data_IF_683643436840
#
_entry.id   IF_683643436840
#
_cell.length_a   1.000
_cell.length_b   1.000
_cell.length_c   1.000
_cell.angle_alpha   90.00
_cell.angle_beta   90.00
_cell.angle_gamma   90.00
#
_symmetry.space_group_name_H-M   'P 1'
#
loop_
_entity.id
_entity.type
_entity.pdbx_description
1 polymer ?
#
# COMPACT_ATOMS: atom_id res chain seq x y z
N UNK A 1 73.91 -56.12 9.85
CA UNK A 1 74.22 -57.07 11.02
C UNK A 1 72.45 -56.15 11.72
N UNK A 2 71.35 -56.22 11.76
CA UNK A 2 70.29 -57.05 12.89
C UNK A 2 70.14 -56.34 14.12
N UNK A 3 68.92 -55.71 14.75
CA UNK A 3 67.74 -56.45 14.22
C UNK A 3 67.34 -54.97 15.61
N UNK A 4 65.83 -54.24 14.95
CA UNK A 4 64.76 -54.57 15.10
C UNK A 4 64.09 -55.14 16.66
N UNK A 5 63.25 -54.48 17.34
CA UNK A 5 62.36 -54.82 18.38
C UNK A 5 61.80 -54.00 19.61
N UNK A 6 60.85 -52.91 19.45
CA UNK A 6 59.42 -53.60 19.66
C UNK A 6 58.58 -52.06 19.40
N UNK A 7 57.90 -52.77 18.52
CA UNK A 7 56.45 -51.85 18.45
C UNK A 7 55.29 -52.73 19.80
N UNK A 8 54.25 -51.82 19.80
CA UNK A 8 53.21 -52.29 20.83
C UNK A 8 53.14 -52.25 22.51
N UNK A 9 52.33 -50.81 22.78
CA UNK A 9 51.75 -50.18 23.73
C UNK A 9 51.52 -48.91 24.20
N UNK A 10 50.93 -48.30 23.59
CA UNK A 10 49.21 -48.40 23.44
C UNK A 10 47.93 -47.36 23.33
N UNK A 11 47.38 -48.08 22.77
CA UNK A 11 46.11 -46.63 21.86
C UNK A 11 45.50 -46.82 23.42
N UNK A 12 45.60 -45.52 23.46
CA UNK A 12 44.24 -45.35 24.83
C UNK A 12 44.45 -43.56 24.90
N UNK A 13 44.44 -42.73 23.84
CA UNK A 13 44.75 -41.49 24.54
C UNK A 13 43.80 -40.63 23.83
N UNK A 14 42.72 -40.98 23.24
CA UNK A 14 41.92 -40.40 22.08
C UNK A 14 40.12 -40.46 22.71
N UNK A 15 40.24 -40.05 24.05
CA UNK A 15 38.82 -40.51 24.15
C UNK A 15 38.27 -39.20 25.41
N UNK A 16 39.03 -38.37 25.76
CA UNK A 16 38.89 -37.33 26.81
C UNK A 16 38.68 -35.58 26.81
N UNK A 17 38.63 -35.15 25.36
CA UNK A 17 37.99 -34.42 25.22
C UNK A 17 36.75 -34.35 24.44
N UNK A 18 35.92 -34.92 24.84
CA UNK A 18 34.39 -34.63 24.80
C UNK A 18 33.56 -33.74 25.73
N UNK A 19 34.27 -32.79 26.72
CA UNK A 19 33.62 -32.08 27.36
C UNK A 19 33.12 -31.06 26.83
N UNK A 20 31.69 -31.61 26.67
CA UNK A 20 30.41 -30.92 27.13
C UNK A 20 30.69 -29.39 27.46
N UNK A 21 30.55 -28.93 26.43
CA UNK A 21 30.54 -27.35 25.94
C UNK A 21 28.86 -27.47 25.65
N UNK A 22 28.27 -28.10 26.82
CA UNK A 22 26.93 -27.80 26.11
C UNK A 22 26.27 -26.41 26.91
N UNK A 23 26.80 -25.21 26.42
CA UNK A 23 26.51 -24.28 26.11
C UNK A 23 24.86 -24.24 26.63
N UNK A 24 24.38 -23.81 27.77
CA UNK A 24 22.59 -23.76 27.31
C UNK A 24 22.70 -22.90 26.30
N UNK A 25 21.90 -23.13 25.24
CA UNK A 25 21.16 -22.48 24.64
C UNK A 25 20.25 -21.91 25.35
N UNK A 26 20.14 -21.38 26.27
CA UNK A 26 19.19 -20.78 26.61
C UNK A 26 18.42 -19.96 25.84
N UNK A 27 17.48 -20.89 25.00
CA UNK A 27 16.51 -20.25 24.13
C UNK A 27 15.20 -18.81 25.23
N UNK A 28 15.99 -18.07 25.25
CA UNK A 28 15.47 -16.64 25.17
C UNK A 28 14.44 -17.13 24.34
N UNK A 29 13.44 -17.69 24.74
CA UNK A 29 11.87 -17.03 24.23
C UNK A 29 11.59 -16.23 25.45
N UNK A 30 12.14 -14.59 24.40
CA UNK A 30 12.01 -13.51 25.05
C UNK A 30 10.44 -13.94 23.97
N UNK A 31 9.29 -13.92 24.07
CA UNK A 31 8.56 -13.26 23.55
C UNK A 31 8.58 -11.98 22.57
N UNK A 32 9.09 -12.56 21.73
CA UNK A 32 9.04 -11.15 20.80
C UNK A 32 7.80 -11.02 20.69
N UNK A 33 8.33 -9.36 21.18
CA UNK A 33 6.82 -8.80 21.45
C UNK A 33 6.58 -8.36 19.71
N UNK A 34 5.37 -8.86 19.08
CA UNK A 34 5.31 -9.36 17.83
C UNK A 34 5.46 -7.52 17.05
N UNK A 35 6.44 -7.94 16.22
CA UNK A 35 6.78 -6.37 15.53
C UNK A 35 5.90 -6.18 15.29
N UNK A 36 5.47 -4.83 15.48
CA UNK A 36 4.47 -4.53 15.12
C UNK A 36 4.91 -3.49 13.58
N UNK A 37 4.27 -3.69 12.63
CA UNK A 37 4.42 -2.80 11.20
C UNK A 37 3.94 -1.40 10.68
N UNK A 38 3.36 -1.05 12.42
CA UNK A 38 2.74 0.42 12.26
C UNK A 38 3.90 1.20 12.41
N UNK A 39 5.33 0.55 12.46
CA UNK A 39 6.77 1.20 12.33
C UNK A 39 7.43 1.56 10.88
N UNK A 40 7.30 0.05 10.22
CA UNK A 40 7.76 0.23 8.95
C UNK A 40 6.60 1.23 8.38
N UNK A 41 5.53 1.63 7.82
CA UNK A 41 4.98 2.33 7.21
C UNK A 41 4.81 3.53 7.65
N UNK A 42 5.60 4.06 8.94
CA UNK A 42 5.70 5.48 9.31
C UNK A 42 6.85 5.42 8.78
N UNK A 43 8.35 4.76 8.97
CA UNK A 43 9.05 4.42 8.18
C UNK A 43 9.48 4.89 6.89
N UNK A 44 8.52 3.94 6.31
CA UNK A 44 8.10 4.59 4.64
C UNK A 44 8.09 5.28 4.28
N UNK A 45 7.17 6.14 5.11
CA UNK A 45 6.60 7.62 4.71
C UNK A 45 7.81 8.62 4.07
N UNK A 46 8.84 8.65 5.06
CA UNK A 46 9.78 9.18 5.44
C UNK A 46 10.64 8.84 4.14
N UNK A 47 10.78 8.12 3.30
CA UNK A 47 11.78 7.42 2.02
C UNK A 47 10.58 8.04 1.13
N UNK A 48 9.72 7.95 0.80
CA UNK A 48 8.92 8.46 -0.14
C UNK A 48 8.92 10.22 -0.42
N UNK A 49 8.85 10.42 1.06
CA UNK A 49 8.85 12.02 0.67
C UNK A 49 10.39 12.46 0.74
N UNK A 50 11.43 11.78 0.82
CA UNK A 50 12.69 11.71 0.38
C UNK A 50 12.79 12.01 -1.36
N UNK A 51 11.63 10.60 -2.05
CA UNK A 51 11.93 10.12 -3.27
C UNK A 51 11.46 11.84 -4.37
N UNK A 52 10.29 12.07 -3.63
CA UNK A 52 9.55 13.63 -4.12
C UNK A 52 10.69 14.95 -3.85
N UNK A 53 11.37 14.72 -3.06
CA UNK A 53 12.28 15.61 -3.04
C UNK A 53 13.53 15.21 -4.05
N UNK A 54 13.36 14.26 -4.50
CA UNK A 54 14.47 13.80 -5.71
C UNK A 54 15.94 13.55 -4.72
N UNK A 55 15.70 13.18 -3.32
CA UNK A 55 16.71 13.05 -2.26
C UNK A 55 17.07 11.11 -2.30
N UNK A 56 16.94 10.42 -3.27
CA UNK A 56 17.22 9.30 -3.74
C UNK A 56 18.49 8.71 -3.02
N UNK A 57 19.40 9.18 -2.35
CA UNK A 57 20.36 8.62 -1.64
C UNK A 57 19.55 8.54 -0.15
N UNK A 58 18.95 9.62 0.48
CA UNK A 58 18.44 9.65 1.74
C UNK A 58 17.39 8.73 1.57
N UNK A 59 16.51 8.22 0.61
CA UNK A 59 15.56 7.31 0.22
C UNK A 59 16.19 5.71 0.83
N UNK A 60 17.44 5.68 0.42
CA UNK A 60 18.11 4.36 0.42
C UNK A 60 18.28 4.18 1.62
N UNK A 61 18.99 5.15 2.74
CA UNK A 61 19.59 5.03 4.02
C UNK A 61 18.08 4.46 4.85
N UNK A 62 16.88 5.27 4.51
CA UNK A 62 15.42 4.85 4.92
C UNK A 62 14.85 3.49 4.63
N UNK A 63 15.15 3.04 3.46
CA UNK A 63 15.02 1.31 2.84
C UNK A 63 15.99 0.38 3.55
N UNK A 64 17.14 1.13 3.57
CA UNK A 64 18.43 -0.27 3.95
C UNK A 64 17.83 -0.51 5.60
N UNK A 65 17.32 0.67 6.43
CA UNK A 65 17.58 0.55 7.69
C UNK A 65 15.92 0.07 7.69
N UNK A 66 15.08 -0.24 7.04
CA UNK A 66 13.38 -0.46 7.22
C UNK A 66 13.49 -1.96 6.79
N UNK A 67 14.28 -2.43 5.66
CA UNK A 67 14.17 -4.00 5.05
C UNK A 67 15.34 -4.95 5.98
N UNK A 68 16.19 -4.30 6.91
CA UNK A 68 16.99 -5.11 8.14
C UNK A 68 16.23 -5.41 8.92
N UNK A 69 14.77 -4.57 9.20
CA UNK A 69 14.70 -4.75 10.44
C UNK A 69 13.35 -5.51 10.73
N UNK A 70 12.77 -5.49 9.46
CA UNK A 70 11.55 -6.08 9.32
C UNK A 70 10.93 -7.21 7.80
N UNK A 71 10.95 -8.41 7.99
CA UNK A 71 10.76 -9.72 7.38
C UNK A 71 10.01 -9.45 6.22
N UNK A 72 8.74 -8.84 6.21
CA UNK A 72 8.25 -8.94 5.46
C UNK A 72 8.24 -7.45 4.17
N UNK A 73 8.41 -6.99 3.19
CA UNK A 73 8.67 -6.23 2.22
C UNK A 73 7.08 -6.14 1.36
N UNK A 74 6.79 -4.85 1.15
CA UNK A 74 5.62 -4.70 0.38
C UNK A 74 6.63 -4.71 -1.07
N UNK A 75 5.98 -4.85 -2.39
CA UNK A 75 6.46 -5.26 -3.60
C UNK A 75 6.81 -3.70 -4.46
N UNK A 76 5.78 -2.53 -3.64
CA UNK A 76 5.74 -1.45 -3.92
C UNK A 76 7.03 -0.57 -3.44
N UNK A 77 7.53 -1.01 -2.32
CA UNK A 77 8.26 -0.07 -1.16
C UNK A 77 9.72 -0.89 -2.25
N UNK A 78 9.69 -2.25 -2.40
CA UNK A 78 11.10 -2.49 -2.81
C UNK A 78 11.17 -2.42 -4.33
N UNK A 79 10.28 -2.00 -5.34
CA UNK A 79 10.28 -1.65 -6.28
C UNK A 79 11.14 0.01 -6.03
N UNK A 80 10.08 0.93 -5.40
CA UNK A 80 11.11 2.20 -5.05
C UNK A 80 12.47 2.31 -4.45
N UNK A 81 12.63 1.56 -3.48
CA UNK A 81 14.00 1.40 -3.04
C UNK A 81 15.10 1.06 -4.28
N UNK A 82 14.65 0.06 -5.44
CA UNK A 82 15.83 -0.30 -6.68
C UNK A 82 15.76 1.12 -7.50
N UNK A 83 14.47 1.50 -7.62
CA UNK A 83 14.55 2.76 -8.51
C UNK A 83 15.43 3.57 -7.47
N UNK A 84 15.72 3.76 -6.46
CA UNK A 84 16.77 4.83 -5.79
C UNK A 84 18.21 4.19 -6.30
N UNK A 85 18.62 3.33 -6.13
CA UNK A 85 20.00 2.66 -6.56
C UNK A 85 20.18 2.59 -7.88
N UNK A 86 18.82 2.92 -9.12
CA UNK A 86 19.19 3.00 -10.43
C UNK A 86 19.57 4.30 -10.21
N UNK A 87 18.87 5.61 -9.92
CA UNK A 87 18.83 6.98 -9.89
C UNK A 87 20.49 7.26 -9.72
N UNK A 88 21.19 6.71 -8.26
CA UNK A 88 22.28 6.98 -7.90
C UNK A 88 22.84 6.01 -8.40
N UNK A 89 23.06 5.36 -9.29
CA UNK A 89 24.48 4.33 -10.17
C UNK A 89 24.65 3.07 -9.22
N UNK A 90 24.20 2.52 -8.27
CA UNK A 90 24.59 1.65 -7.36
C UNK A 90 24.17 0.23 -7.69
N UNK A 91 24.12 0.00 -8.87
CA UNK A 91 23.48 -0.91 -10.04
C UNK A 91 23.95 -2.91 -8.83
N UNK A 92 24.62 -3.08 -8.13
CA UNK A 92 24.61 -3.89 -7.53
C UNK A 92 23.79 -4.23 -6.70
N UNK A 93 23.65 -2.83 -5.47
CA UNK A 93 22.05 -2.81 -4.62
C UNK A 93 20.44 -3.21 -5.42
N UNK A 94 20.35 -2.51 -7.03
CA UNK A 94 19.14 -2.52 -7.33
C UNK A 94 19.74 -3.84 -8.14
N UNK A 95 20.66 -4.76 -8.35
CA UNK A 95 20.24 -5.96 -8.79
C UNK A 95 19.94 -7.22 -7.59
N UNK A 96 20.15 -6.55 -6.53
CA UNK A 96 19.56 -7.40 -5.13
C UNK A 96 17.60 -7.06 -5.03
N UNK A 97 17.69 -6.29 -5.34
CA UNK A 97 16.05 -6.00 -4.79
C UNK A 97 15.05 -6.12 -6.23
N UNK A 98 15.98 -6.27 -7.21
CA UNK A 98 15.55 -6.88 -8.63
C UNK A 98 14.99 -8.20 -8.41
N UNK A 99 16.14 -9.43 -7.84
CA UNK A 99 16.47 -10.26 -7.50
C UNK A 99 14.93 -11.11 -6.36
N UNK A 100 14.80 -10.16 -5.47
CA UNK A 100 13.55 -9.73 -4.62
C UNK A 100 12.22 -9.14 -5.22
N UNK A 101 12.39 -8.72 -6.12
CA UNK A 101 10.99 -8.06 -6.73
C UNK A 101 10.69 -9.32 -7.35
N UNK A 102 11.31 -10.23 -8.12
CA UNK A 102 10.91 -11.43 -8.61
C UNK A 102 10.40 -12.59 -7.44
N UNK A 103 10.88 -12.70 -6.24
CA UNK A 103 10.39 -13.37 -5.32
C UNK A 103 8.93 -12.79 -4.81
N UNK A 104 8.81 -11.58 -4.83
CA UNK A 104 7.34 -10.56 -4.93
C UNK A 104 6.24 -10.71 -6.26
N UNK A 105 6.52 -11.73 -7.39
CA UNK A 105 5.80 -11.66 -7.86
C UNK A 105 6.08 -10.52 -9.53
N UNK A 106 7.77 -9.76 -9.55
CA UNK A 106 7.78 -9.39 -10.55
C UNK A 106 8.04 -10.83 -11.71
N UNK A 107 7.64 -10.32 -13.02
CA UNK A 107 8.17 -11.10 -13.81
C UNK A 107 9.15 -10.59 -14.89
N UNK A 108 9.87 -10.95 -15.93
CA UNK A 108 10.99 -10.07 -16.58
C UNK A 108 9.95 -9.29 -17.51
N UNK A 109 9.20 -9.46 -18.15
CA UNK A 109 8.66 -8.46 -18.76
C UNK A 109 8.80 -7.30 -18.01
N UNK A 110 8.35 -6.87 -16.76
CA UNK A 110 7.74 -5.99 -15.78
C UNK A 110 9.15 -4.61 -16.07
N UNK A 111 10.33 -5.58 -16.00
CA UNK A 111 11.84 -5.04 -16.10
C UNK A 111 11.72 -4.36 -17.33
N UNK A 112 11.67 -5.19 -18.86
CA UNK A 112 11.83 -4.97 -20.06
C UNK A 112 11.11 -3.78 -20.25
N UNK A 113 9.81 -3.58 -19.87
CA UNK A 113 8.93 -2.95 -20.53
C UNK A 113 9.06 -1.67 -19.84
N UNK A 114 9.48 -1.52 -19.04
CA UNK A 114 9.59 -0.06 -17.75
C UNK A 114 10.80 0.26 -17.61
N UNK A 115 11.10 1.23 -19.11
CA UNK A 115 12.12 1.98 -19.51
C UNK A 115 13.14 2.72 -18.18
N UNK A 116 12.57 2.59 -17.08
CA UNK A 116 13.09 2.92 -15.78
C UNK A 116 14.02 1.88 -15.32
N UNK A 117 14.08 0.87 -15.78
CA UNK A 117 14.70 -0.52 -15.29
C UNK A 117 16.39 -0.40 -16.60
N UNK A 118 16.28 0.38 -17.69
CA UNK A 118 17.14 0.37 -18.63
C UNK A 118 18.75 0.85 -18.09
N UNK A 119 19.06 1.36 -17.39
CA UNK A 119 19.98 1.78 -17.01
C UNK A 119 20.57 0.23 -16.04
N UNK A 120 19.94 -0.74 -15.59
CA UNK A 120 19.96 -1.67 -14.68
C UNK A 120 20.64 -2.92 -16.37
N UNK A 121 19.22 -2.63 -17.01
CA UNK A 121 19.64 -3.70 -17.84
C UNK A 121 20.54 -4.02 -19.27
N UNK A 122 21.23 -2.55 -19.12
CA UNK A 122 22.28 -2.40 -19.81
C UNK A 122 23.60 -2.58 -19.02
N UNK A 123 23.76 -2.92 -18.18
CA UNK A 123 24.72 -3.54 -17.27
C UNK A 123 25.28 -4.75 -16.90
N UNK A 124 26.48 -4.91 -16.63
CA UNK A 124 26.94 -6.42 -16.23
C UNK A 124 25.75 -6.72 -15.11
N UNK A 125 25.43 -6.38 -14.27
CA UNK A 125 24.62 -6.65 -13.00
C UNK A 125 22.75 -7.11 -13.82
N UNK A 126 22.71 -6.98 -15.01
CA UNK A 126 21.51 -7.38 -15.49
C UNK A 126 21.63 -9.12 -16.30
N UNK A 127 23.37 -9.62 -16.83
CA UNK A 127 23.40 -10.42 -16.84
C UNK A 127 23.46 -11.79 -15.78
N UNK A 128 24.22 -11.60 -14.49
CA UNK A 128 23.61 -12.38 -13.47
C UNK A 128 22.65 -12.56 -13.07
N UNK A 129 21.89 -11.04 -12.92
CA UNK A 129 19.98 -11.58 -12.91
C UNK A 129 19.19 -12.36 -13.58
N UNK A 130 19.88 -12.40 -15.14
CA UNK A 130 19.46 -12.88 -15.98
C UNK A 130 19.76 -14.78 -15.41
N UNK A 131 20.80 -14.90 -15.07
CA UNK A 131 21.31 -16.35 -14.63
C UNK A 131 20.56 -16.73 -13.28
N UNK A 132 20.10 -15.72 -12.80
CA UNK A 132 19.42 -16.52 -11.12
C UNK A 132 17.75 -16.24 -12.02
N UNK A 133 17.34 -15.44 -12.61
CA UNK A 133 16.08 -14.93 -12.95
C UNK A 133 15.40 -16.18 -12.99
N UNK A 134 15.43 -18.26 -13.05
CA UNK A 134 14.62 -18.57 -13.87
C UNK A 134 14.34 -19.40 -12.27
N UNK A 135 15.20 -19.53 -11.34
CA UNK A 135 15.46 -20.30 -9.79
C UNK A 135 14.80 -19.44 -9.11
N UNK A 136 14.73 -17.91 -9.03
CA UNK A 136 13.76 -17.36 -8.43
C UNK A 136 12.66 -17.14 -8.93
N UNK A 137 12.40 -17.35 -10.05
CA UNK A 137 10.99 -17.45 -10.40
C UNK A 137 10.08 -18.81 -9.92
N UNK A 138 10.87 -19.87 -9.92
CA UNK A 138 10.75 -21.02 -9.50
C UNK A 138 10.07 -21.43 -8.10
N UNK A 139 11.02 -20.27 -7.35
CA UNK A 139 10.61 -20.21 -5.87
C UNK A 139 9.72 -19.53 -5.56
N UNK A 140 9.24 -18.21 -6.55
CA UNK A 140 7.95 -17.41 -5.76
C UNK A 140 7.38 -18.57 -6.67
N UNK A 141 6.83 -18.98 -7.35
CA UNK A 141 5.72 -20.04 -8.10
C UNK A 141 5.53 -21.20 -7.08
N UNK A 142 6.82 -21.82 -6.19
CA UNK A 142 6.25 -22.59 -5.15
C UNK A 142 5.86 -22.04 -4.03
N UNK A 143 5.43 -20.82 -4.09
CA UNK A 143 4.91 -20.25 -3.07
C UNK A 143 3.27 -20.28 -3.13
N UNK A 144 3.03 -20.48 -4.35
CA UNK A 144 1.76 -19.97 -4.96
C UNK A 144 0.57 -21.67 -4.92
N UNK A 145 -0.30 -21.11 -4.10
CA UNK A 145 -1.37 -22.68 -3.64
C UNK A 145 -1.91 -22.42 -4.86
N UNK A 146 -2.09 -23.11 -5.96
CA UNK A 146 -3.23 -23.51 -6.48
C UNK A 146 -4.91 -23.59 -6.35
N UNK A 147 -5.12 -24.52 -5.49
CA UNK A 147 -6.37 -24.93 -4.88
C UNK A 147 -6.78 -23.38 -3.58
N UNK A 148 -5.65 -22.66 -2.84
CA UNK A 148 -6.33 -21.35 -2.55
C UNK A 148 -6.65 -19.95 -3.27
N UNK A 149 -5.73 -20.54 -4.30
CA UNK A 149 -6.18 -19.50 -5.47
C UNK A 149 -7.70 -19.58 -6.40
N UNK A 150 -7.58 -21.15 -6.90
CA UNK A 150 -8.91 -21.20 -7.34
C UNK A 150 -10.39 -20.78 -6.57
N UNK A 151 -10.30 -21.17 -4.66
CA UNK A 151 -11.28 -20.81 -4.53
C UNK A 151 -11.78 -19.70 -3.89
N UNK A 152 -10.30 -18.64 -3.80
CA UNK A 152 -10.95 -17.03 -3.70
C UNK A 152 -11.59 -16.70 -5.06
N UNK A 153 -10.69 -17.16 -6.43
CA UNK A 153 -11.14 -16.88 -7.55
C UNK A 153 -13.01 -17.28 -8.20
N UNK A 154 -13.35 -18.34 -7.35
CA UNK A 154 -14.74 -19.39 -7.45
C UNK A 154 -15.55 -18.17 -6.30
N UNK A 155 -14.90 -17.83 -5.46
CA UNK A 155 -15.81 -17.25 -4.38
C UNK A 155 -15.84 -15.62 -4.89
N UNK A 156 -14.78 -14.73 -5.68
CA UNK A 156 -14.81 -13.38 -6.49
C UNK A 156 -16.15 -13.75 -7.38
N UNK A 157 -16.18 -14.99 -8.07
CA UNK A 157 -16.80 -14.55 -9.49
C UNK A 157 -18.22 -14.79 -8.41
N UNK A 158 -18.71 -16.18 -7.53
CA UNK A 158 -20.03 -15.54 -7.29
C UNK A 158 -20.61 -14.36 -6.28
N UNK A 159 -19.29 -13.74 -5.80
CA UNK A 159 -19.69 -12.76 -4.73
C UNK A 159 -20.18 -11.34 -6.50
N UNK A 160 -19.16 -10.95 -7.41
CA UNK A 160 -19.53 -10.27 -8.89
C UNK A 160 -20.57 -10.82 -9.46
N UNK A 161 -21.05 -11.70 -9.30
CA UNK A 161 -22.50 -12.62 -10.05
C UNK A 161 -23.63 -11.26 -10.06
N UNK A 162 -23.56 -11.14 -8.54
CA UNK A 162 -24.56 -9.99 -7.81
C UNK A 162 -24.50 -8.78 -7.86
N UNK A 163 -23.10 -8.13 -8.16
CA UNK A 163 -22.83 -6.98 -7.26
C UNK A 163 -23.36 -5.50 -8.21
N UNK A 164 -24.04 -5.80 -9.45
CA UNK A 164 -25.06 -5.08 -10.42
C UNK A 164 -26.55 -5.42 -9.96
N UNK A 165 -26.83 -6.65 -8.82
CA UNK A 165 -28.34 -6.87 -8.61
C UNK A 165 -29.42 -5.76 -7.81
N UNK A 166 -30.27 -5.12 -8.45
CA UNK A 166 -31.37 -4.71 -8.25
C UNK A 166 -31.85 -4.92 -7.00
N UNK A 167 -31.52 -6.29 -6.40
CA UNK A 167 -32.84 -6.97 -5.11
C UNK A 167 -31.55 -7.11 -3.96
N UNK A 168 -31.02 -5.85 -3.79
CA UNK A 168 -29.99 -5.56 -2.69
C UNK A 168 -30.23 -6.63 -1.89
N UNK A 169 -31.30 -7.16 -0.65
CA UNK A 169 -31.38 -8.65 0.28
C UNK A 169 -30.49 -9.79 -0.71
N UNK A 170 -30.55 -9.80 -1.97
CA UNK A 170 -30.21 -11.05 -2.19
C UNK A 170 -28.70 -10.90 -2.37
N UNK A 171 -28.71 -9.81 -3.18
CA UNK A 171 -26.60 -9.34 -3.10
C UNK A 171 -25.84 -9.71 -1.53
N UNK A 172 -26.53 -9.43 -0.75
CA UNK A 172 -26.07 -9.37 0.87
C UNK A 172 -26.23 -10.03 0.95
N UNK A 173 -27.02 -11.48 0.97
CA UNK A 173 -27.12 -12.40 1.51
C UNK A 173 -25.98 -13.19 0.69
N UNK A 174 -25.51 -13.35 -0.61
CA UNK A 174 -24.43 -13.59 -1.22
C UNK A 174 -23.02 -13.37 -0.42
N UNK A 175 -23.31 -11.95 -0.03
CA UNK A 175 -21.91 -11.22 0.53
C UNK A 175 -21.47 -11.38 1.61
N UNK A 176 -22.47 -11.98 2.65
CA UNK A 176 -22.33 -12.41 3.96
C UNK A 176 -22.03 -13.90 3.79
N UNK A 177 -22.47 -14.73 2.99
CA UNK A 177 -22.06 -16.04 2.81
C UNK A 177 -20.59 -16.23 2.35
N UNK A 178 -20.45 -14.95 1.35
CA UNK A 178 -18.87 -15.55 0.96
C UNK A 178 -17.92 -15.24 1.94
N UNK A 179 -18.46 -14.03 2.76
CA UNK A 179 -17.15 -13.88 3.92
C UNK A 179 -17.35 -14.66 5.55
N UNK A 180 -18.76 -15.75 5.27
CA UNK A 180 -18.30 -17.01 6.47
C UNK A 180 -16.99 -17.47 5.54
N UNK A 181 -17.54 -18.30 4.28
CA UNK A 181 -16.48 -19.08 3.37
C UNK A 181 -14.80 -18.18 3.67
N UNK A 182 -14.92 -16.97 3.55
CA UNK A 182 -13.55 -16.21 3.38
C UNK A 182 -12.88 -16.54 5.15
N UNK A 183 -13.74 -16.75 5.91
CA UNK A 183 -13.38 -17.12 7.69
C UNK A 183 -12.62 -18.14 7.40
N UNK A 184 -13.52 -19.11 6.98
CA UNK A 184 -12.94 -20.80 7.40
C UNK A 184 -11.76 -20.34 6.20
N UNK A 185 -11.45 -20.07 5.15
CA UNK A 185 -10.47 -20.03 3.96
C UNK A 185 -9.45 -19.60 4.80
N UNK A 186 -9.43 -18.73 5.26
CA UNK A 186 -8.35 -17.65 5.90
C UNK A 186 -7.94 -18.33 7.23
N UNK A 187 -8.99 -19.27 7.91
CA UNK A 187 -8.57 -20.34 9.00
C UNK A 187 -8.07 -21.61 8.64
N UNK A 188 -8.00 -21.97 7.28
CA UNK A 188 -7.25 -23.28 6.90
C UNK A 188 -5.53 -22.93 6.34
N UNK A 189 -6.34 -21.31 5.52
CA UNK A 189 -4.40 -21.24 4.62
C UNK A 189 -3.95 -20.34 5.88
N UNK A 190 -4.78 -19.41 6.46
CA UNK A 190 -3.41 -18.15 6.91
C UNK A 190 -4.33 -17.14 5.82
N UNK A 191 -3.41 -15.94 6.39
CA UNK A 191 -3.82 -14.40 5.75
C UNK A 191 -2.78 -14.54 4.46
N UNK A 192 -3.26 -14.65 3.28
CA UNK A 192 -2.65 -14.58 2.16
C UNK A 192 -1.27 -13.64 1.91
N UNK A 193 -0.26 -13.99 1.37
CA UNK A 193 1.28 -12.99 1.21
C UNK A 193 1.01 -11.99 -0.48
N UNK A 194 -0.63 -12.46 -1.35
CA UNK A 194 -1.02 -11.68 -2.52
C UNK A 194 -1.22 -10.41 -1.90
N UNK A 195 -0.97 -9.90 -1.08
CA UNK A 195 -1.33 -8.49 -0.34
C UNK A 195 -0.13 -7.97 -0.69
N UNK A 196 0.82 -8.10 -0.43
CA UNK A 196 2.02 -8.20 -0.14
C UNK A 196 2.86 -7.26 -1.65
N UNK A 197 2.46 -8.91 -2.56
CA UNK A 197 3.53 -8.96 -3.86
C UNK A 197 2.31 -8.69 -4.97
N UNK A 198 2.98 -8.38 -6.08
CA UNK A 198 2.16 -7.77 -7.13
C UNK A 198 1.41 -9.19 -7.98
N UNK A 199 0.62 -9.70 -7.20
CA UNK A 199 -0.58 -10.53 -7.64
C UNK A 199 -1.91 -10.13 -7.54
N UNK A 200 -2.74 -10.38 -9.01
CA UNK A 200 -3.87 -10.34 -9.47
C UNK A 200 -5.21 -10.83 -8.24
N UNK A 201 -5.00 -11.49 -7.20
CA UNK A 201 -5.33 -11.98 -6.36
C UNK A 201 -5.41 -11.45 -5.32
N UNK A 202 -5.08 -9.86 -5.25
CA UNK A 202 -5.17 -8.92 -4.23
C UNK A 202 -5.98 -8.21 -4.20
N UNK A 203 -6.56 -7.65 -5.39
CA UNK A 203 -8.08 -7.13 -5.90
C UNK A 203 -9.18 -7.71 -5.62
N UNK A 204 -9.10 -9.03 -6.12
CA UNK A 204 -9.93 -10.06 -5.77
C UNK A 204 -10.37 -10.21 -4.53
N UNK A 205 -9.53 -10.41 -3.62
CA UNK A 205 -9.38 -10.52 -2.10
C UNK A 205 -10.02 -9.01 -1.52
N UNK A 206 -9.15 -7.90 -2.00
CA UNK A 206 -9.76 -6.98 -1.30
C UNK A 206 -11.37 -6.56 -1.81
N UNK A 207 -11.87 -6.57 -3.02
CA UNK A 207 -13.51 -7.00 -3.20
C UNK A 207 -14.21 -7.30 -2.14
N UNK A 208 -13.74 -8.78 -1.90
CA UNK A 208 -14.64 -9.72 -1.19
C UNK A 208 -14.99 -8.84 0.18
N UNK A 209 -13.63 -8.32 0.76
CA UNK A 209 -13.24 -8.20 2.18
C UNK A 209 -14.51 -6.67 2.40
N UNK A 210 -14.32 -5.84 0.99
CA UNK A 210 -14.68 -4.87 1.15
C UNK A 210 -16.27 -4.94 1.12
N UNK A 211 -16.64 -5.56 0.64
CA UNK A 211 -18.04 -5.65 0.27
C UNK A 211 -19.06 -6.46 1.71
N UNK A 212 -18.37 -7.32 2.63
CA UNK A 212 -18.60 -7.66 3.41
C UNK A 212 -18.99 -6.46 4.87
N UNK A 213 -17.36 -5.92 4.98
CA UNK A 213 -17.30 -4.70 5.50
C UNK A 213 -18.60 -3.41 5.23
N UNK A 214 -18.77 -3.32 3.86
CA UNK A 214 -19.68 -2.22 3.56
C UNK A 214 -21.34 -3.05 4.04
N UNK A 215 -21.53 -4.19 3.87
CA UNK A 215 -23.00 -4.57 4.61
C UNK A 215 -22.69 -4.18 6.01
N UNK A 216 -21.61 -4.75 6.91
CA UNK A 216 -21.55 -4.22 8.18
C UNK A 216 -21.63 -2.74 8.43
N UNK A 217 -21.32 -1.98 7.74
CA UNK A 217 -21.50 -0.76 8.02
C UNK A 217 -22.95 -0.01 7.84
N UNK A 218 -23.23 -0.77 6.78
CA UNK A 218 -24.88 -0.33 6.20
C UNK A 218 -25.79 -0.75 7.50
N UNK A 219 -25.41 -2.16 8.29
CA UNK A 219 -26.24 -2.56 8.83
C UNK A 219 -26.35 -1.65 10.67
N UNK A 220 -24.78 -0.95 10.71
CA UNK A 220 -24.12 -0.28 11.44
C UNK A 220 -24.80 0.90 11.69
N UNK A 221 -25.44 1.21 10.59
CA UNK A 221 -25.97 3.06 10.52
C UNK A 221 -27.34 2.51 9.76
N UNK A 222 -27.98 1.65 10.01
CA UNK A 222 -29.64 1.30 9.80
C UNK A 222 -29.44 0.05 10.37
N UNK A 223 -29.71 -0.12 11.87
CA UNK A 223 -30.18 -0.94 12.43
C UNK A 223 -31.87 -1.82 12.27
N UNK A 224 -32.44 -0.81 11.38
CA UNK A 224 -33.37 -1.21 10.90
C UNK A 224 -33.72 -2.23 10.26
N UNK A 225 -32.60 -1.99 9.46
CA UNK A 225 -32.41 -3.15 7.91
C UNK A 225 -32.48 -4.72 8.61
N UNK A 226 -32.09 -4.71 9.58
CA UNK A 226 -31.88 -6.16 10.64
C UNK A 226 -32.91 -6.86 10.65
N UNK A 227 -34.15 -6.23 10.96
CA UNK A 227 -36.06 -6.46 11.35
C UNK A 227 -36.28 -7.34 9.71
N UNK A 228 -35.78 -6.84 8.62
CA UNK A 228 -36.38 -7.38 7.46
C UNK A 228 -35.94 -9.09 7.37
N UNK A 229 -36.79 -9.87 6.69
CA UNK A 229 -36.50 -11.07 6.55
C UNK A 229 -35.45 -11.87 6.32
N UNK A 230 -34.54 -11.09 5.27
CA UNK A 230 -33.59 -12.00 4.72
C UNK A 230 -31.99 -11.27 5.65
N UNK A 231 -32.15 -10.64 6.53
CA UNK A 231 -30.99 -10.39 7.33
C UNK A 231 -31.41 -10.81 8.94
N UNK A 232 -32.18 -11.45 9.18
CA UNK A 232 -32.77 -12.15 10.22
C UNK A 232 -31.82 -13.58 10.52
N UNK A 233 -31.49 -14.14 9.57
CA UNK A 233 -30.24 -15.20 9.98
C UNK A 233 -29.05 -14.61 9.53
N UNK A 234 -28.38 -13.61 9.29
CA UNK A 234 -27.47 -12.98 9.32
C UNK A 234 -26.51 -12.64 10.91
N UNK A 235 -25.76 -13.06 11.76
CA UNK A 235 -24.91 -13.15 12.72
C UNK A 235 -23.85 -12.20 12.55
N UNK A 236 -23.58 -11.27 12.46
CA UNK A 236 -22.24 -10.77 12.00
C UNK A 236 -21.18 -10.87 12.95
N UNK A 237 -21.95 -10.70 14.32
CA UNK A 237 -20.77 -11.35 15.53
C UNK A 237 -20.19 -12.60 15.32
N UNK A 238 -20.35 -13.30 14.63
CA UNK A 238 -20.16 -14.58 14.59
C UNK A 238 -18.54 -14.95 13.26
N UNK A 239 -18.48 -13.46 12.63
CA UNK A 239 -17.53 -13.76 11.94
C UNK A 239 -16.71 -13.06 12.16
N UNK A 240 -15.31 -13.71 12.30
CA UNK A 240 -14.19 -13.26 13.05
C UNK A 240 -13.35 -12.66 11.52
N UNK A 241 -13.41 -11.47 10.49
CA UNK A 241 -12.76 -11.14 9.61
C UNK A 241 -12.12 -10.12 10.06
N UNK A 242 -12.44 -9.08 11.08
CA UNK A 242 -11.92 -8.19 11.07
C UNK A 242 -10.63 -8.33 12.46
N UNK A 243 -10.92 -9.33 13.04
CA UNK A 243 -9.88 -9.74 14.21
C UNK A 243 -8.67 -9.86 12.74
N UNK A 244 -8.81 -11.21 11.97
CA UNK A 244 -7.92 -11.63 10.92
C UNK A 244 -7.23 -10.84 9.87
N UNK A 245 -8.05 -9.86 9.51
CA UNK A 245 -7.44 -7.97 8.82
C UNK A 245 -6.87 -7.46 9.21
N UNK A 246 -7.16 -7.14 11.06
CA UNK A 246 -6.37 -6.77 12.30
C UNK A 246 -5.20 -7.20 12.44
N UNK A 247 -5.18 -8.53 12.40
CA UNK A 247 -3.72 -9.15 12.61
C UNK A 247 -3.00 -9.20 11.27
N UNK A 248 -3.65 -9.13 9.96
CA UNK A 248 -2.93 -8.96 8.57
C UNK A 248 -2.13 -7.74 8.93
N UNK A 249 -2.78 -6.58 9.21
CA UNK A 249 -2.10 -5.32 9.10
C UNK A 249 -1.12 -5.16 10.24
N UNK A 250 -1.15 -5.55 11.69
CA UNK A 250 -0.37 -5.77 12.25
C UNK A 250 1.07 -5.73 12.29
N UNK A 251 0.97 -7.70 11.56
CA UNK A 251 1.50 -8.73 10.73
C UNK A 251 2.31 -8.27 9.58
N UNK A 252 2.26 -6.87 8.76
CA UNK A 252 2.52 -6.28 7.83
C UNK A 252 2.12 -6.97 6.64
N UNK A 253 0.79 -7.63 6.74
CA UNK A 253 0.20 -8.48 5.19
C UNK A 253 -0.50 -7.37 4.60
N UNK A 254 -1.18 -6.46 5.38
CA UNK A 254 -1.84 -5.46 4.40
C UNK A 254 -1.04 -4.28 4.34
N UNK A 255 -0.87 -3.32 3.39
CA UNK A 255 -1.07 -2.08 3.50
C UNK A 255 -2.45 -1.02 4.27
N UNK A 256 -1.91 0.13 5.24
CA UNK A 256 -2.84 0.60 5.79
C UNK A 256 -3.89 1.37 4.93
N UNK A 257 -3.49 1.85 3.45
CA UNK A 257 -4.54 3.08 2.83
C UNK A 257 -5.52 1.47 1.98
N UNK A 258 -4.97 0.28 2.12
CA UNK A 258 -5.70 -1.12 1.84
C UNK A 258 -6.65 -1.29 2.57
N UNK A 259 -6.05 -1.49 3.80
CA UNK A 259 -6.72 -1.66 5.41
C UNK A 259 -8.20 -0.71 5.16
N UNK A 260 -8.04 0.77 5.29
CA UNK A 260 -8.95 1.30 5.20
C UNK A 260 -9.65 0.69 4.31
N UNK A 261 -9.46 0.93 3.09
CA UNK A 261 -10.60 1.01 1.80
C UNK A 261 -11.23 -0.56 1.78
N UNK A 262 -10.96 -1.53 2.45
CA UNK A 262 -11.52 -2.75 3.43
C UNK A 262 -12.49 -2.32 3.95
N UNK A 263 -12.22 -1.27 5.21
CA UNK A 263 -13.14 -1.56 6.38
C UNK A 263 -14.35 -0.80 7.16
N UNK A 264 -13.41 0.31 6.36
CA UNK A 264 -14.60 1.62 5.96
C UNK A 264 -15.29 2.00 4.95
N UNK A 265 -15.17 0.88 4.17
CA UNK A 265 -16.40 0.65 2.82
C UNK A 265 -17.97 0.87 3.43
N UNK A 266 -18.51 2.20 2.48
CA UNK A 266 -19.54 2.92 3.40
C UNK A 266 -20.15 3.28 4.72
N UNK A 267 -18.75 3.56 5.50
CA UNK A 267 -18.90 3.52 6.47
C UNK A 267 -19.13 5.07 7.20
N UNK A 268 -20.22 5.78 7.26
CA UNK A 268 -20.70 6.97 7.00
C UNK A 268 -19.93 8.02 8.11
N UNK A 269 -19.46 7.12 9.68
CA UNK A 269 -19.17 7.32 11.01
C UNK A 269 -17.32 8.21 10.15
N UNK A 270 -16.75 7.31 8.92
CA UNK A 270 -15.64 7.46 8.90
C UNK A 270 -14.18 7.70 9.98
N UNK A 271 -14.61 6.74 10.55
CA UNK A 271 -12.61 6.69 11.53
C UNK A 271 -11.91 7.31 11.19
N UNK A 272 -11.34 7.00 10.00
CA UNK A 272 -9.75 7.51 9.60
C UNK A 272 -10.04 9.19 8.73
N UNK A 273 -11.19 9.38 8.66
CA UNK A 273 -11.58 11.07 7.83
C UNK A 273 -11.25 10.65 6.24
N UNK A 274 -12.40 11.91 5.93
CA UNK A 274 -12.25 11.93 4.45
C UNK A 274 -11.08 13.22 4.18
N UNK A 275 -10.02 12.99 3.37
CA UNK A 275 -9.07 13.58 2.59
C UNK A 275 -9.60 14.82 2.12
N UNK A 276 -9.31 15.90 2.28
CA UNK A 276 -9.89 17.09 1.29
C UNK A 276 -8.66 17.98 0.94
N UNK A 277 -8.63 18.82 -0.50
CA UNK A 277 -7.60 19.90 -0.63
C UNK A 277 -8.05 21.17 -0.90
N UNK A 278 -7.36 22.01 0.14
CA UNK A 278 -7.62 22.85 -0.16
C UNK A 278 -6.54 24.27 -1.17
N UNK A 279 -7.57 24.67 -2.20
CA UNK A 279 -6.38 25.24 -3.04
C UNK A 279 -6.55 26.96 -2.73
N UNK A 280 -5.47 27.18 -1.95
CA UNK A 280 -5.97 28.69 -1.54
C UNK A 280 -5.13 29.79 -2.96
N UNK A 281 -5.74 30.66 -4.02
CA UNK A 281 -5.26 31.18 -4.71
C UNK A 281 -5.08 33.10 -4.10
N UNK A 282 -5.09 33.14 -2.66
CA UNK A 282 -4.23 34.05 -2.79
C UNK A 282 -3.35 33.93 -1.97
N UNK A 283 -3.04 32.67 -0.99
CA UNK A 283 -1.27 32.31 -0.99
C UNK A 283 -0.74 31.66 -1.63
N UNK A 284 -1.19 31.19 -2.98
CA UNK A 284 -0.60 30.37 -3.68
C UNK A 284 -0.02 28.78 -3.47
N UNK A 285 -1.12 28.24 -2.57
CA UNK A 285 -1.06 27.36 -1.91
C UNK A 285 -2.07 25.98 -1.83
N UNK A 286 -1.51 24.93 -1.79
CA UNK A 286 -2.47 23.29 -1.73
C UNK A 286 -2.17 23.10 -0.47
N UNK A 287 -3.03 22.70 0.50
CA UNK A 287 -2.94 22.03 1.58
C UNK A 287 -3.83 20.89 1.65
N UNK A 288 -3.59 20.23 2.44
CA UNK A 288 -4.33 18.54 2.89
C UNK A 288 -4.64 19.03 4.20
N UNK A 289 -6.43 18.54 4.36
CA UNK A 289 -7.04 18.57 5.76
C UNK A 289 -8.20 17.50 5.59
N UNK A 290 -8.09 17.18 6.83
CA UNK A 290 -9.55 16.52 7.21
C UNK A 290 -10.84 17.02 7.08
N UNK A 291 -11.95 16.61 6.62
CA UNK A 291 -13.01 17.46 6.16
C UNK A 291 -13.81 17.40 7.46
N UNK A 292 -13.43 17.71 8.66
CA UNK A 292 -14.12 17.19 10.10
C UNK A 292 -14.25 18.51 10.57
N UNK A 293 -15.17 19.05 11.54
CA UNK A 293 -14.91 19.52 12.99
C UNK A 293 -13.35 19.20 13.88
N UNK A 294 -12.51 20.28 13.87
CA UNK A 294 -11.81 20.60 14.66
C UNK A 294 -11.57 19.34 16.13
N UNK A 295 -12.37 19.57 16.72
CA UNK A 295 -12.50 18.61 18.15
C UNK A 295 -12.39 17.03 17.56
N UNK A 296 -12.85 16.59 16.33
CA UNK A 296 -13.01 15.43 15.84
C UNK A 296 -11.42 14.98 15.06
N UNK A 297 -10.40 16.08 14.92
CA UNK A 297 -9.82 15.69 14.26
C UNK A 297 -8.45 14.44 15.09
N UNK A 298 -8.72 15.44 16.18
CA UNK A 298 -7.50 14.84 16.92
C UNK A 298 -7.82 12.85 17.18
N UNK A 299 -9.43 12.69 17.18
CA UNK A 299 -9.53 11.08 17.16
C UNK A 299 -9.71 10.52 16.07
N UNK A 300 -9.57 11.19 14.95
CA UNK A 300 -9.17 10.91 13.55
C UNK A 300 -7.83 10.71 13.33
N UNK A 301 -7.24 11.26 14.05
CA UNK A 301 -5.52 11.52 13.59
C UNK A 301 -5.17 10.37 14.65
N UNK A 302 -5.64 9.93 15.84
CA UNK A 302 -5.27 9.07 16.71
C UNK A 302 -5.32 7.59 16.03
N UNK A 303 -6.65 7.48 15.43
CA UNK A 303 -7.00 6.28 14.65
C UNK A 303 -5.99 6.17 13.17
N UNK A 304 -5.75 7.04 12.79
CA UNK A 304 -4.72 6.90 11.72
C UNK A 304 -3.46 6.25 12.03
N UNK A 305 -3.15 6.91 13.21
CA UNK A 305 -1.31 6.42 13.65
C UNK A 305 -1.69 5.06 13.85
N UNK A 306 -2.64 4.67 14.80
CA UNK A 306 -2.78 3.27 14.90
C UNK A 306 -2.97 2.04 14.25
N UNK A 307 -2.97 2.65 13.07
CA UNK A 307 -3.13 1.90 12.02
C UNK A 307 -1.71 1.60 10.88
N UNK A 308 -0.69 3.01 10.97
CA UNK A 308 0.16 3.42 10.21
C UNK A 308 -0.21 4.56 9.40
N UNK A 309 -1.00 4.57 9.39
CA UNK A 309 -1.32 5.98 8.29
C UNK A 309 -0.73 7.39 9.41
N UNK A 310 -0.45 8.31 7.90
CA UNK A 310 0.01 9.58 8.45
C UNK A 310 -1.03 10.28 9.27
N UNK A 311 -0.24 11.33 10.30
CA UNK A 311 -1.57 12.05 10.79
C UNK A 311 -1.43 13.48 9.63
N UNK A 312 -2.81 13.99 9.38
CA UNK A 312 -3.63 15.11 8.80
C UNK A 312 -3.44 16.42 9.53
N UNK A 313 -2.37 17.29 9.44
CA UNK A 313 -2.59 18.59 10.06
C UNK A 313 -2.22 19.72 9.16
N UNK A 314 -2.26 20.73 9.15
CA UNK A 314 -2.59 22.02 8.39
C UNK A 314 -0.77 22.04 8.09
N UNK A 315 -0.03 21.56 9.01
CA UNK A 315 1.10 21.69 8.80
C UNK A 315 1.98 21.06 8.43
N UNK A 316 1.55 20.15 7.96
CA UNK A 316 2.40 18.76 7.10
C UNK A 316 2.11 18.57 5.37
N UNK A 317 2.22 20.10 4.60
CA UNK A 317 2.33 20.74 3.55
C UNK A 317 3.07 19.60 2.49
N UNK A 318 3.58 18.35 3.41
CA UNK A 318 4.81 18.01 2.25
C UNK A 318 4.12 16.38 1.85
N UNK A 319 2.96 16.12 2.22
CA UNK A 319 2.04 14.95 2.11
C UNK A 319 1.72 15.35 0.21
N UNK A 320 1.49 16.45 0.48
CA UNK A 320 1.01 16.66 -1.60
C UNK A 320 2.33 16.56 -2.15
N UNK A 321 3.45 16.92 -1.71
CA UNK A 321 4.49 17.02 -2.66
C UNK A 321 4.47 15.35 -3.13
N UNK A 322 4.02 14.47 -2.98
CA UNK A 322 4.05 12.88 -3.35
C UNK A 322 3.11 13.09 -4.46
N UNK A 323 2.99 14.42 -4.79
CA UNK A 323 1.45 14.44 -5.56
C UNK A 323 1.87 15.59 -7.14
N UNK A 324 0.50 15.93 -7.64
CA UNK A 324 0.59 17.23 -8.42
C UNK A 324 0.22 18.47 -7.99
N UNK A 325 -0.57 18.04 -6.61
CA UNK A 325 -0.73 19.41 -6.05
C UNK A 325 0.49 20.32 -5.34
N UNK A 326 1.48 19.55 -5.66
CA UNK A 326 2.82 20.52 -5.43
C UNK A 326 3.13 20.77 -6.59
N UNK A 327 2.72 20.97 -7.71
CA UNK A 327 2.99 21.55 -8.78
C UNK A 327 1.47 22.35 -8.86
N UNK A 328 0.70 22.61 -8.48
CA UNK A 328 -0.43 23.29 -8.75
C UNK A 328 -0.29 24.20 -9.30
N UNK A 329 -1.00 24.59 -10.89
CA UNK A 329 -0.74 25.76 -11.83
C UNK A 329 -1.78 26.58 -11.72
N UNK A 330 -1.37 27.83 -10.43
CA UNK A 330 -1.99 28.92 -9.91
C UNK A 330 -1.92 29.85 -10.99
N UNK A 331 -0.33 30.15 -11.38
CA UNK A 331 -0.46 30.90 -12.37
C UNK A 331 -0.91 31.38 -13.76
N UNK A 332 -1.10 30.09 -14.17
CA UNK A 332 -1.69 29.71 -15.39
C UNK A 332 -3.18 29.69 -15.19
N UNK A 333 -4.09 29.12 -14.42
CA UNK A 333 -5.34 29.60 -14.31
C UNK A 333 -5.65 30.62 -14.01
N UNK A 334 -5.24 31.52 -12.93
CA UNK A 334 -5.40 33.36 -12.76
C UNK A 334 -5.51 33.53 -14.09
N UNK A 335 -4.51 33.30 -14.77
CA UNK A 335 -4.35 34.02 -16.44
C UNK A 335 -5.59 33.93 -17.17
N UNK A 336 -5.76 32.28 -17.57
CA UNK A 336 -7.02 31.57 -18.20
C UNK A 336 -8.00 32.49 -17.85
N UNK A 337 -8.67 32.84 -16.28
CA UNK A 337 -9.92 33.08 -15.72
C UNK A 337 -10.03 34.21 -16.02
N UNK A 338 -9.09 35.25 -16.04
CA UNK A 338 -8.99 36.98 -16.39
C UNK A 338 -9.05 37.07 -17.67
N UNK A 339 -8.27 35.91 -18.57
CA UNK A 339 -8.83 36.09 -20.06
C UNK A 339 -10.18 35.68 -20.68
N UNK A 340 -10.85 34.85 -20.10
CA UNK A 340 -12.16 34.17 -20.46
C UNK A 340 -13.28 34.97 -20.43
N UNK A 341 -13.43 35.43 -21.47
CA UNK A 341 -14.53 36.83 -21.94
C UNK A 341 -15.86 35.66 -22.08
N UNK A 342 -16.33 34.84 -22.95
CA UNK A 342 -16.89 33.75 -22.89
C UNK A 342 -17.26 33.25 -21.50
N UNK A 343 -17.11 33.01 -20.81
CA UNK A 343 -17.39 32.26 -19.46
C UNK A 343 -18.08 33.66 -18.47
N UNK A 344 -19.13 33.10 -18.82
CA UNK A 344 -20.90 34.02 -17.95
C UNK A 344 -20.74 32.97 -16.55
N UNK A 345 -20.82 32.07 -16.30
CA UNK A 345 -21.47 31.06 -15.31
C UNK A 345 -19.88 30.27 -14.86
N UNK A 346 -20.27 30.09 -13.66
CA UNK A 346 -19.16 29.47 -12.38
C UNK A 346 -19.03 28.20 -13.43
N UNK A 347 -19.71 27.42 -13.64
CA UNK A 347 -19.39 26.13 -14.34
C UNK A 347 -18.49 26.15 -15.43
N UNK A 348 -18.31 27.30 -16.44
CA UNK A 348 -17.18 27.49 -17.33
C UNK A 348 -16.10 27.87 -17.07
N UNK A 349 -15.82 28.43 -16.11
CA UNK A 349 -14.94 28.17 -14.95
C UNK A 349 -14.32 27.54 -14.79
N UNK A 350 -15.05 26.62 -13.81
CA UNK A 350 -14.63 25.57 -13.24
C UNK A 350 -14.25 24.36 -14.46
N UNK A 351 -14.76 24.50 -15.74
CA UNK A 351 -14.21 23.56 -16.94
C UNK A 351 -13.07 24.31 -17.16
N UNK A 352 -12.71 25.39 -16.96
CA UNK A 352 -11.23 25.72 -17.51
C UNK A 352 -10.47 25.39 -16.46
N UNK A 353 -10.62 25.30 -15.25
CA UNK A 353 -9.48 24.86 -14.44
C UNK A 353 -9.27 23.85 -14.16
N UNK A 354 -10.03 22.94 -14.51
CA UNK A 354 -10.12 20.85 -14.26
C UNK A 354 -9.81 20.72 -15.86
N UNK A 355 -9.23 21.82 -16.65
CA UNK A 355 -8.87 21.79 -18.06
C UNK A 355 -6.57 21.92 -18.08
N UNK A 356 -6.92 22.58 -17.08
CA UNK A 356 -5.65 23.19 -16.35
C UNK A 356 -4.74 21.95 -15.66
N UNK A 357 -5.66 21.91 -14.32
CA UNK A 357 -5.22 20.75 -13.18
C UNK A 357 -5.48 19.53 -13.97
N UNK A 358 -6.06 19.52 -15.44
CA UNK A 358 -5.41 17.92 -16.04
C UNK A 358 -4.22 17.63 -16.72
N UNK A 359 -3.53 18.65 -17.41
CA UNK A 359 -1.93 18.94 -17.51
C UNK A 359 -1.19 19.23 -16.95
N UNK A 360 -1.87 19.65 -15.37
CA UNK A 360 -0.80 20.31 -14.82
C UNK A 360 -0.64 18.16 -13.81
N UNK A 361 -1.73 17.57 -13.75
CA UNK A 361 -1.29 16.24 -13.48
C UNK A 361 -0.56 15.27 -14.10
N UNK A 362 -0.99 15.24 -15.42
CA UNK A 362 -0.31 14.70 -16.86
C UNK A 362 1.22 15.07 -16.40
N UNK A 363 1.66 16.78 -16.53
CA UNK A 363 2.96 16.68 -16.88
C UNK A 363 3.62 16.35 -15.29
N UNK A 364 3.03 15.98 -14.12
CA UNK A 364 3.55 15.37 -13.33
C UNK A 364 3.61 14.16 -12.96
N UNK A 365 2.63 13.12 -13.70
CA UNK A 365 3.11 11.64 -14.35
C UNK A 365 3.92 11.79 -15.40
N UNK A 366 4.27 12.59 -16.24
CA UNK A 366 5.50 12.22 -16.89
C UNK A 366 6.52 13.09 -16.34
N UNK A 367 7.15 13.96 -15.21
CA UNK A 367 8.41 13.90 -14.37
C UNK A 367 9.07 12.28 -14.29
N UNK A 368 10.61 12.85 -15.20
CA UNK A 368 11.49 11.71 -15.78
C UNK A 368 11.85 10.94 -14.51
N UNK A 369 12.17 12.39 -13.41
CA UNK A 369 12.81 12.05 -12.06
C UNK A 369 11.71 11.25 -11.31
N UNK A 370 10.49 10.97 -11.39
CA UNK A 370 9.59 10.61 -10.24
C UNK A 370 8.97 9.42 -11.05
N UNK A 371 9.26 8.99 -12.73
CA UNK A 371 8.69 7.82 -13.53
C UNK A 371 9.21 7.04 -12.81
N UNK A 372 8.00 5.91 -13.15
CA UNK A 372 8.40 4.80 -12.57
C UNK A 372 7.71 4.73 -11.00
N UNK A 373 8.28 5.88 -9.21
CA UNK A 373 8.10 5.32 -8.66
C UNK A 373 6.53 4.63 -8.14
N UNK A 374 5.95 3.71 -6.75
CA UNK A 374 4.84 3.94 -7.02
C UNK A 374 4.73 4.19 -5.64
N UNK A 375 4.45 5.36 -5.88
CA UNK A 375 4.21 6.73 -4.47
C UNK A 375 1.89 6.66 -4.16
N UNK A 376 1.92 7.21 -2.99
CA UNK A 376 0.83 7.14 -2.68
C UNK A 376 -0.03 7.57 -3.15
N UNK A 377 -1.74 7.74 -4.12
CA UNK A 377 -2.51 8.09 -4.70
C UNK A 377 -3.19 8.95 -4.23
N UNK A 378 -2.79 9.80 -3.62
CA UNK A 378 -4.07 11.08 -3.43
C UNK A 378 -4.47 12.10 -4.41
N UNK A 379 -4.29 11.59 -5.51
CA UNK A 379 -4.35 12.72 -6.53
C UNK A 379 -5.97 11.87 -7.10
N UNK A 380 -6.90 11.47 -5.82
CA UNK A 380 -8.16 10.56 -5.87
C UNK A 380 -8.66 11.64 -5.28
N UNK A 381 -8.13 12.29 -4.56
CA UNK A 381 -9.49 13.12 -3.40
C UNK A 381 -10.01 13.88 -4.07
N UNK A 382 -11.35 13.31 -4.17
CA UNK A 382 -12.77 14.12 -4.36
C UNK A 382 -13.38 15.22 -3.91
N UNK A 383 -12.55 15.86 -3.05
CA UNK A 383 -13.11 16.51 -1.94
C UNK A 383 -12.50 17.81 -1.87
N UNK A 384 -12.93 19.13 -2.83
CA UNK A 384 -11.94 20.14 -3.03
C UNK A 384 -12.42 21.55 -2.73
N UNK A 385 -11.49 22.40 -2.24
CA UNK A 385 -11.92 23.42 -1.80
C UNK A 385 -11.24 24.75 -2.30
N UNK A 386 -11.84 25.37 -3.66
CA UNK A 386 -10.91 26.40 -4.26
C UNK A 386 -11.30 28.08 -3.49
N UNK A 387 -10.46 28.50 -2.74
CA UNK A 387 -10.81 29.33 -1.74
C UNK A 387 -9.83 30.92 -2.64
N UNK A 388 -10.92 32.07 -2.76
CA UNK A 388 -10.03 32.95 -3.17
C UNK A 388 -10.17 33.08 -4.63
N UNK A 389 -10.92 31.99 -5.11
CA UNK A 389 -10.72 31.94 -6.97
C UNK A 389 -11.77 32.78 -7.42
N UNK A 390 -12.78 33.14 -6.83
CA UNK A 390 -14.06 33.89 -7.72
C UNK A 390 -13.41 35.45 -7.53
N UNK A 391 -12.58 36.20 -7.19
CA UNK A 391 -12.02 37.17 -7.56
C UNK A 391 -11.23 37.22 -9.01
N UNK A 392 -10.85 36.47 -9.90
CA UNK A 392 -10.51 35.90 -11.00
C UNK A 392 -11.76 35.77 -11.91
N UNK A 393 -12.95 35.39 -11.50
CA UNK A 393 -14.48 35.21 -12.36
C UNK A 393 -14.88 36.66 -12.89
N UNK A 394 -14.01 37.15 -14.10
CA UNK A 394 -14.36 38.51 -14.53
C UNK A 394 -15.73 39.06 -14.54
N UNK A 395 -16.39 38.02 -15.46
CA UNK A 395 -17.97 38.14 -15.98
C UNK A 395 -18.97 37.45 -15.36
N UNK A 396 -18.59 36.76 -14.27
CA UNK A 396 -19.72 36.03 -13.26
C UNK A 396 -20.36 37.30 -12.73
N UNK A 397 -21.52 36.79 -13.35
CA UNK A 397 -23.47 37.65 -12.53
C UNK A 397 -23.05 36.75 -11.37
N UNK A 398 -22.70 37.87 -10.31
CA UNK A 398 -23.10 37.00 -8.65
C UNK A 398 -24.58 36.99 -8.84
N UNK A 399 -24.25 35.58 -8.33
CA UNK A 399 -25.73 35.07 -7.96
C UNK A 399 -25.69 35.26 -6.88
N UNK A 400 -26.83 36.28 -6.43
CA UNK A 400 -27.05 36.63 -5.36
C UNK A 400 -27.99 35.83 -4.61
#
# INVERSE_FOLDING_TARGET
MIKYSMILESKMLLTRYFIFVLLPFICKGGYADTLSYIGYHNTINKAELYICRYEFDSAQVVYETVFVNYPNHFHKDLRNACLCYIKTSKLDKAELLAEELVLHGYELNDFEKDTVFTPLIRSQHWKTFINSYTRLRNKYTETLDPNFRNKIYEMFLKDQSVALSKKICFQDSIFYYQAVELEKVFSHYGFPGCMINKDTLNTKMHILIRHYFGLVNRAKSNPEMLKESCYRSMDFNRINLKQIIDNGLYKGLILPQTYVGMISHWDNSNPYGDLCVKVDFNQEKTTLFLNLPPEKIIDVNKNRVAIGLPKITFTNPDVLNTTWYSEYPFAEIKKMLLACEACTTETKYINLIVNEEIKASDHFKANPRLKGFILPELSGINCKFLDGIKKYFKNAKSVE
#
